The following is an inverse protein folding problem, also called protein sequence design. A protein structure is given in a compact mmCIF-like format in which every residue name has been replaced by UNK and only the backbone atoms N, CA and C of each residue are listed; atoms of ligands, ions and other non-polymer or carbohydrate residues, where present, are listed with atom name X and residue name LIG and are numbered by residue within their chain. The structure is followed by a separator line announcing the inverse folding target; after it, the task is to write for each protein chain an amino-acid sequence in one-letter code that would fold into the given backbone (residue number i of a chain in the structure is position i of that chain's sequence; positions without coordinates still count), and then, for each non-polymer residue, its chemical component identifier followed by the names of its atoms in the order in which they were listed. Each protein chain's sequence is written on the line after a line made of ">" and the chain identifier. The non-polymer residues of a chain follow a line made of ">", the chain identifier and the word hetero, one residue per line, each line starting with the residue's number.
data_IF_782921191727
#
_entry.id   IF_782921191727
#
_cell.length_a   1.000
_cell.length_b   1.000
_cell.length_c   1.000
_cell.angle_alpha   90.00
_cell.angle_beta   90.00
_cell.angle_gamma   90.00
#
_symmetry.space_group_name_H-M   'P 1'
#
loop_
_entity.id
_entity.type
_entity.pdbx_description
1 polymer ?
#
# COMPACT_ATOMS: atom_id res chain seq x y z
N UNK A 1 -9.05 -73.30 -18.58
CA UNK A 1 -8.88 -72.39 -19.67
C UNK A 1 -7.92 -70.86 -19.15
N UNK A 2 -6.68 -71.17 -18.98
CA UNK A 2 -6.18 -69.87 -18.72
C UNK A 2 -6.34 -68.84 -18.08
N UNK A 3 -5.76 -68.18 -16.85
CA UNK A 3 -4.56 -67.78 -16.53
C UNK A 3 -3.59 -66.79 -17.29
N UNK A 4 -3.28 -65.84 -16.53
CA UNK A 4 -2.51 -64.81 -17.04
C UNK A 4 -3.54 -63.07 -17.57
N UNK A 5 -3.14 -62.18 -17.60
CA UNK A 5 -1.91 -61.45 -17.14
C UNK A 5 -2.02 -59.74 -16.64
N UNK A 6 -2.25 -58.91 -15.39
CA UNK A 6 -0.59 -58.01 -15.68
C UNK A 6 -0.76 -56.93 -16.63
N UNK A 7 -0.99 -56.06 -16.95
CA UNK A 7 0.09 -54.50 -16.58
C UNK A 7 -0.72 -53.11 -16.13
N UNK A 8 -0.26 -52.74 -15.75
CA UNK A 8 0.11 -51.60 -15.02
C UNK A 8 -0.17 -50.60 -15.80
N UNK A 9 -0.94 -49.08 -15.56
CA UNK A 9 -0.80 -47.83 -16.03
C UNK A 9 -0.85 -46.55 -14.81
N UNK A 10 -0.28 -46.74 -14.37
CA UNK A 10 -0.32 -45.45 -13.26
C UNK A 10 -1.00 -44.18 -13.90
N UNK A 11 -1.81 -43.59 -13.62
CA UNK A 11 -2.71 -42.06 -13.84
C UNK A 11 -1.47 -41.47 -12.99
N UNK A 12 -0.08 -40.66 -13.64
CA UNK A 12 0.41 -39.69 -13.35
C UNK A 12 -0.81 -38.16 -12.83
N UNK A 13 -0.54 -38.15 -11.33
CA UNK A 13 -1.00 -36.87 -10.73
C UNK A 13 0.06 -36.05 -10.94
N UNK A 14 -0.22 -35.35 -12.10
CA UNK A 14 1.00 -34.04 -12.43
C UNK A 14 -0.19 -32.72 -11.55
N UNK A 15 1.06 -32.30 -10.71
CA UNK A 15 0.68 -31.12 -9.89
C UNK A 15 1.04 -29.68 -11.18
N UNK A 16 -0.06 -29.48 -11.42
CA UNK A 16 0.37 -28.29 -12.23
C UNK A 16 0.73 -26.96 -11.73
N UNK A 17 2.61 -26.91 -12.13
CA UNK A 17 2.98 -25.80 -11.47
C UNK A 17 2.91 -24.17 -12.07
N UNK A 18 1.87 -23.76 -11.71
CA UNK A 18 1.77 -22.43 -12.60
C UNK A 18 2.55 -21.59 -12.54
N UNK A 19 3.43 -21.71 -13.38
CA UNK A 19 4.96 -20.68 -13.31
C UNK A 19 3.99 -19.21 -13.77
N UNK A 20 3.81 -18.51 -12.84
CA UNK A 20 2.89 -17.01 -13.05
C UNK A 20 4.75 -16.20 -13.62
N UNK A 21 4.84 -15.77 -14.38
CA UNK A 21 6.08 -15.09 -14.94
C UNK A 21 5.46 -13.40 -14.87
N UNK A 22 6.23 -12.51 -14.18
CA UNK A 22 5.91 -11.24 -13.49
C UNK A 22 5.36 -10.26 -15.15
N UNK A 23 5.61 -11.27 -15.83
CA UNK A 23 5.03 -10.11 -17.06
C UNK A 23 3.45 -10.07 -17.43
N UNK A 24 3.12 -10.89 -17.24
CA UNK A 24 1.40 -11.66 -17.10
C UNK A 24 0.51 -10.76 -15.76
N UNK A 25 1.19 -9.80 -14.79
CA UNK A 25 0.85 -9.49 -13.67
C UNK A 25 0.49 -7.93 -13.89
N UNK A 26 1.24 -7.16 -14.44
CA UNK A 26 1.05 -5.73 -14.63
C UNK A 26 1.01 -4.90 -15.51
N UNK A 27 0.46 -5.30 -16.70
CA UNK A 27 0.04 -4.49 -18.08
C UNK A 27 -1.40 -5.41 -18.10
N UNK A 28 -2.22 -4.17 -18.41
CA UNK A 28 -4.03 -4.15 -18.99
C UNK A 28 -3.68 -5.23 -20.21
N UNK A 29 -4.02 -5.92 -19.99
CA UNK A 29 -4.00 -7.28 -21.17
C UNK A 29 -3.86 -6.28 -22.64
N UNK A 30 -2.85 -6.96 -23.32
CA UNK A 30 -2.58 -6.54 -24.65
C UNK A 30 -3.89 -6.15 -25.70
N UNK A 31 -4.77 -7.30 -25.55
CA UNK A 31 -5.70 -7.79 -26.32
C UNK A 31 -6.96 -6.20 -26.10
N UNK A 32 -6.49 -5.60 -25.23
CA UNK A 32 -7.80 -4.32 -24.69
C UNK A 32 -7.38 -3.11 -25.81
N UNK A 33 -6.22 -3.10 -26.52
CA UNK A 33 -6.07 -1.94 -27.50
C UNK A 33 -6.50 -2.43 -29.21
N UNK A 34 -7.08 -3.68 -29.16
CA UNK A 34 -7.91 -4.20 -30.56
C UNK A 34 -8.99 -4.86 -30.57
N UNK A 35 -9.81 -4.38 -29.13
CA UNK A 35 -11.20 -4.74 -29.29
C UNK A 35 -12.22 -4.41 -30.53
N UNK A 36 -12.60 -5.30 -31.52
CA UNK A 36 -13.77 -4.49 -32.20
C UNK A 36 -15.18 -4.09 -31.55
N UNK A 37 -15.39 -4.20 -30.39
CA UNK A 37 -15.96 -4.02 -29.23
C UNK A 37 -15.86 -2.42 -28.41
N UNK A 38 -16.46 -1.55 -29.72
CA UNK A 38 -15.95 -0.57 -29.01
C UNK A 38 -16.54 -0.74 -27.23
N UNK A 39 -15.53 -0.29 -26.36
CA UNK A 39 -15.48 -0.48 -25.05
C UNK A 39 -17.20 0.57 -24.61
N UNK A 40 -17.82 0.25 -24.15
CA UNK A 40 -18.77 1.08 -23.73
C UNK A 40 -18.23 2.30 -22.21
N UNK A 41 -18.48 3.11 -21.87
CA UNK A 41 -17.84 3.89 -21.04
C UNK A 41 -18.67 4.17 -20.39
N UNK A 42 -19.19 2.82 -19.85
CA UNK A 42 -20.53 3.21 -18.43
C UNK A 42 -19.94 3.33 -17.15
N UNK A 43 -18.78 3.04 -16.56
CA UNK A 43 -18.71 3.32 -15.22
C UNK A 43 -18.99 4.61 -14.80
N UNK A 44 -19.75 4.75 -13.29
CA UNK A 44 -20.11 5.98 -13.35
C UNK A 44 -19.27 6.94 -13.06
N UNK A 45 -17.85 6.69 -12.78
CA UNK A 45 -16.55 7.32 -12.75
C UNK A 45 -16.99 8.67 -14.40
N UNK A 46 -16.78 7.34 -15.26
CA UNK A 46 -16.53 7.99 -16.81
C UNK A 46 -17.49 9.18 -16.81
N UNK A 47 -18.88 8.23 -16.81
CA UNK A 47 -20.26 9.58 -16.92
C UNK A 47 -19.89 11.02 -16.24
N UNK A 48 -19.53 11.03 -14.80
CA UNK A 48 -18.80 12.32 -13.98
C UNK A 48 -17.96 12.59 -14.84
N UNK A 49 -16.94 12.01 -15.05
CA UNK A 49 -15.94 12.92 -15.89
C UNK A 49 -15.98 13.50 -17.36
N UNK A 50 -16.87 12.85 -18.03
CA UNK A 50 -17.26 13.16 -19.22
C UNK A 50 -18.14 14.48 -19.24
N UNK A 51 -18.92 14.40 -18.20
CA UNK A 51 -19.66 15.38 -17.70
C UNK A 51 -19.31 16.91 -17.44
N UNK A 52 -18.31 16.48 -15.96
CA UNK A 52 -17.29 17.64 -15.80
C UNK A 52 -16.10 18.54 -17.19
N UNK A 53 -15.88 17.57 -18.09
CA UNK A 53 -14.84 18.10 -18.97
C UNK A 53 -15.77 18.86 -20.06
N UNK A 54 -17.26 18.56 -20.66
CA UNK A 54 -17.86 18.90 -21.46
C UNK A 54 -18.21 19.75 -20.66
N UNK A 55 -18.86 20.47 -19.65
CA UNK A 55 -18.91 21.51 -18.77
C UNK A 55 -18.18 22.82 -18.34
N UNK A 56 -16.94 21.97 -18.26
CA UNK A 56 -15.29 22.81 -17.86
C UNK A 56 -14.83 23.33 -19.36
N UNK A 57 -15.09 22.32 -20.18
CA UNK A 57 -14.03 22.79 -21.56
C UNK A 57 -12.61 22.27 -21.23
N UNK A 58 -11.75 22.71 -20.98
CA UNK A 58 -10.39 22.73 -20.58
C UNK A 58 -10.59 21.96 -19.35
N UNK A 59 -9.92 20.28 -19.47
CA UNK A 59 -9.33 19.78 -18.09
C UNK A 59 -8.01 19.29 -18.21
N UNK A 60 -7.46 19.79 -17.43
CA UNK A 60 -6.07 19.22 -17.46
C UNK A 60 -6.04 17.81 -16.64
N UNK A 61 -4.81 17.27 -17.40
CA UNK A 61 -4.35 15.97 -17.22
C UNK A 61 -4.20 15.53 -15.70
N UNK A 62 -3.48 16.41 -14.91
CA UNK A 62 -4.01 16.37 -13.57
C UNK A 62 -5.08 16.07 -12.56
N UNK A 63 -5.69 16.93 -13.49
CA UNK A 63 -7.29 17.09 -12.72
C UNK A 63 -7.89 15.77 -13.00
N UNK A 64 -7.67 14.94 -14.23
CA UNK A 64 -8.21 13.89 -14.61
C UNK A 64 -7.66 12.33 -13.77
N UNK A 65 -6.20 12.59 -13.63
CA UNK A 65 -5.33 11.82 -12.98
C UNK A 65 -6.00 11.55 -11.34
N UNK A 66 -6.10 12.62 -10.75
CA UNK A 66 -6.66 12.99 -9.74
C UNK A 66 -7.73 12.26 -9.03
N UNK A 67 -8.57 12.71 -10.26
CA UNK A 67 -10.13 12.23 -9.77
C UNK A 67 -9.91 10.44 -10.24
N UNK A 68 -9.48 10.35 -11.18
CA UNK A 68 -9.38 8.46 -11.42
C UNK A 68 -8.50 7.23 -10.04
N UNK A 69 -8.06 8.28 -8.94
CA UNK A 69 -6.88 7.97 -8.03
C UNK A 69 -7.68 8.25 -6.83
N UNK A 70 -8.12 9.31 -6.54
CA UNK A 70 -8.60 9.98 -5.02
C UNK A 70 -9.97 10.55 -5.12
N UNK A 71 -11.22 10.09 -6.62
CA UNK A 71 -13.27 10.48 -6.31
C UNK A 71 -13.04 9.63 -4.88
N UNK A 72 -13.58 10.36 -4.09
CA UNK A 72 -14.15 9.84 -2.66
C UNK A 72 -15.11 8.44 -3.27
N UNK A 73 -15.47 7.82 -3.77
CA UNK A 73 -16.62 6.90 -4.17
C UNK A 73 -16.40 6.15 -5.37
N UNK A 74 -15.28 6.67 -6.63
CA UNK A 74 -14.72 5.67 -7.23
C UNK A 74 -13.47 5.86 -7.92
N UNK A 75 -12.80 6.61 -7.22
CA UNK A 75 -11.05 6.78 -7.27
C UNK A 75 -10.48 5.43 -6.82
N UNK A 76 -9.35 4.82 -7.59
CA UNK A 76 -8.77 3.32 -7.34
C UNK A 76 -8.52 3.13 -5.86
N UNK A 77 -7.81 4.46 -5.17
CA UNK A 77 -7.60 4.48 -4.03
C UNK A 77 -8.71 4.57 -2.89
N UNK A 78 -9.77 4.63 -2.81
CA UNK A 78 -10.72 4.94 -2.21
C UNK A 78 -11.73 3.60 -2.38
N UNK A 79 -11.73 3.06 -3.47
CA UNK A 79 -13.09 2.26 -3.97
C UNK A 79 -12.52 1.03 -3.02
N UNK A 80 -11.41 0.57 -3.48
CA UNK A 80 -10.92 -0.81 -3.29
C UNK A 80 -10.23 -0.77 -2.34
N UNK A 81 -10.52 -1.58 -1.17
CA UNK A 81 -10.21 -1.72 0.23
C UNK A 81 -8.47 -2.45 -0.19
N UNK A 82 -8.54 -3.58 -0.74
CA UNK A 82 -7.05 -3.93 -1.21
C UNK A 82 -6.02 -3.72 -2.40
N UNK A 83 -5.87 -2.73 -2.06
CA UNK A 83 -4.95 -2.50 -3.55
C UNK A 83 -4.07 -2.99 -3.65
N UNK A 84 -3.08 -2.74 -1.88
CA UNK A 84 -1.69 -2.84 -1.86
C UNK A 84 -1.52 -3.85 -1.08
N UNK A 85 -0.64 -5.01 -1.22
CA UNK A 85 -0.29 -5.87 -0.42
C UNK A 85 -1.08 -7.55 0.10
N UNK A 86 -0.94 -8.75 -0.03
CA UNK A 86 -1.52 -9.70 -0.11
C UNK A 86 -2.04 -10.69 -1.65
N UNK A 87 -2.55 -11.92 -1.53
CA UNK A 87 -2.60 -12.60 -2.74
C UNK A 87 -3.66 -11.74 -3.85
N UNK A 88 -4.57 -10.94 -3.40
CA UNK A 88 -5.51 -10.33 -4.27
C UNK A 88 -5.42 -8.92 -4.51
N UNK A 89 -4.34 -8.34 -4.02
CA UNK A 89 -3.83 -7.07 -4.48
C UNK A 89 -3.10 -6.42 -5.70
N UNK A 90 -2.97 -5.60 -6.69
CA UNK A 90 -2.69 -5.48 -7.78
C UNK A 90 -1.10 -5.28 -7.79
N UNK A 91 -0.75 -4.70 -6.95
CA UNK A 91 1.14 -4.73 -6.57
C UNK A 91 1.19 -4.75 -5.19
N UNK A 92 2.33 -5.12 -5.18
CA UNK A 92 3.09 -5.17 -3.79
C UNK A 92 4.23 -4.02 -4.28
N UNK A 93 4.84 -3.84 -2.77
CA UNK A 93 5.28 -2.17 -2.71
C UNK A 93 6.91 -2.77 -1.18
N UNK A 94 7.58 -2.43 -1.20
CA UNK A 94 8.78 -2.62 -0.36
C UNK A 94 8.60 -2.68 0.90
N UNK A 95 7.27 -1.92 1.35
CA UNK A 95 6.59 -1.57 2.81
C UNK A 95 6.54 -3.60 3.20
N UNK A 96 6.01 -4.23 1.86
CA UNK A 96 5.50 -5.25 2.58
C UNK A 96 6.43 -6.66 2.81
N UNK A 97 8.25 -6.03 2.34
CA UNK A 97 8.96 -6.83 2.28
C UNK A 97 9.84 -6.56 3.92
N UNK A 98 9.61 -7.77 4.66
CA UNK A 98 10.31 -7.58 6.63
C UNK A 98 11.52 -6.28 6.57
N UNK A 99 12.48 -7.15 5.76
CA UNK A 99 13.59 -6.67 5.38
C UNK A 99 14.14 -5.44 5.35
N UNK A 100 12.76 -4.75 4.69
CA UNK A 100 13.20 -3.19 4.26
C UNK A 100 12.92 -2.40 5.14
N UNK A 101 12.00 -2.57 6.08
CA UNK A 101 11.87 -2.19 7.64
C UNK A 101 13.09 -2.39 8.20
N UNK A 102 13.65 -3.18 8.39
CA UNK A 102 15.12 -3.27 9.22
C UNK A 102 16.12 -2.43 8.90
N UNK A 103 16.29 -2.08 7.27
CA UNK A 103 17.53 -1.42 6.86
C UNK A 103 16.97 0.04 7.13
N UNK A 104 15.35 1.15 7.31
CA UNK A 104 15.15 1.59 7.31
C UNK A 104 15.05 2.01 9.21
N UNK A 105 15.03 0.89 9.74
CA UNK A 105 15.31 1.00 11.18
C UNK A 105 16.46 1.05 11.88
N UNK A 106 17.43 1.01 11.29
CA UNK A 106 18.72 0.88 11.35
C UNK A 106 19.18 2.56 11.19
N UNK A 107 18.98 3.31 9.64
CA UNK A 107 18.86 4.35 9.55
C UNK A 107 18.45 5.13 10.35
N UNK A 108 17.09 5.49 11.10
CA UNK A 108 16.76 5.96 11.71
C UNK A 108 17.58 6.25 13.05
N UNK A 109 18.14 5.36 13.24
CA UNK A 109 19.06 5.18 14.64
C UNK A 109 20.53 5.66 14.67
N UNK A 110 21.23 5.37 13.40
CA UNK A 110 22.20 5.92 12.84
C UNK A 110 22.17 7.67 12.88
N UNK A 111 20.72 8.04 12.23
CA UNK A 111 20.52 9.34 11.77
C UNK A 111 20.77 10.36 13.46
N UNK A 112 19.60 9.38 14.21
CA UNK A 112 19.51 10.16 15.93
C UNK A 112 20.68 10.63 16.07
N UNK A 113 21.65 9.06 16.10
CA UNK A 113 23.06 8.97 16.80
C UNK A 113 24.28 10.56 16.39
N UNK A 114 23.87 10.26 14.87
CA UNK A 114 24.45 11.51 14.20
C UNK A 114 24.17 13.08 14.74
N UNK A 115 22.61 13.23 14.89
CA UNK A 115 22.02 14.53 15.53
C UNK A 115 22.35 14.70 16.84
N UNK A 116 23.04 14.13 17.81
CA UNK A 116 23.74 14.19 19.11
C UNK A 116 22.15 13.57 20.01
N UNK A 117 21.42 12.86 19.59
CA UNK A 117 20.88 11.84 20.32
C UNK A 117 19.84 12.88 21.03
N UNK A 118 18.93 13.52 20.54
CA UNK A 118 17.73 14.69 20.65
C UNK A 118 16.71 13.95 21.70
N UNK A 119 16.58 14.30 22.32
CA UNK A 119 15.42 14.02 23.28
C UNK A 119 14.08 14.53 22.67
N UNK A 120 13.52 15.16 21.78
CA UNK A 120 12.74 14.43 20.38
C UNK A 120 12.90 14.00 19.02
N UNK A 121 12.60 12.84 18.53
CA UNK A 121 12.76 12.69 17.20
C UNK A 121 11.56 12.88 16.28
N UNK A 122 10.83 13.88 15.54
CA UNK A 122 10.14 13.25 14.72
C UNK A 122 9.74 12.34 13.74
N UNK A 123 9.27 11.65 13.61
CA UNK A 123 9.44 10.40 12.24
C UNK A 123 7.83 10.61 11.51
N UNK A 124 8.20 11.04 10.62
CA UNK A 124 6.61 11.64 9.17
C UNK A 124 6.67 10.66 7.85
N UNK A 125 5.86 9.94 7.70
CA UNK A 125 5.39 9.43 6.82
C UNK A 125 4.28 9.75 6.26
N UNK A 126 4.46 9.99 4.94
CA UNK A 126 3.68 9.67 3.49
C UNK A 126 3.18 9.02 2.80
N UNK A 127 1.47 8.52 3.10
CA UNK A 127 1.06 7.93 2.44
C UNK A 127 1.53 6.24 3.02
N UNK A 128 1.34 5.70 4.62
CA UNK A 128 1.57 5.21 5.26
C UNK A 128 0.85 3.73 5.09
N UNK A 129 0.17 3.85 4.03
CA UNK A 129 -1.08 2.84 3.65
C UNK A 129 -1.88 1.55 4.71
N UNK A 130 -1.31 0.68 4.98
CA UNK A 130 -2.15 0.08 6.27
C UNK A 130 -1.21 0.03 7.48
N UNK A 131 0.02 1.13 7.54
CA UNK A 131 0.77 0.96 9.10
C UNK A 131 1.50 0.11 9.24
N UNK A 132 1.77 -0.76 7.89
CA UNK A 132 2.57 -1.81 7.81
C UNK A 132 4.29 -1.77 8.31
N UNK A 133 4.49 -0.93 7.48
CA UNK A 133 6.51 -0.08 7.59
C UNK A 133 6.48 0.53 8.42
N UNK A 134 5.79 1.08 8.96
CA UNK A 134 6.23 2.02 10.70
C UNK A 134 6.16 1.09 11.98
N UNK A 135 5.08 -0.12 11.62
CA UNK A 135 4.33 -0.84 12.14
C UNK A 135 6.35 -1.84 12.80
N UNK A 136 6.52 -2.61 11.72
CA UNK A 136 8.02 -2.97 11.69
C UNK A 136 9.11 -2.23 11.50
N UNK A 137 9.44 -1.03 11.39
CA UNK A 137 10.06 0.06 11.97
C UNK A 137 10.19 0.12 13.47
N UNK A 138 9.09 0.66 13.91
CA UNK A 138 8.60 0.54 15.29
C UNK A 138 9.22 -0.99 16.53
N UNK A 139 8.87 -2.00 15.74
CA UNK A 139 9.24 -3.09 16.30
C UNK A 139 10.81 -3.48 16.09
N UNK A 140 11.35 -3.29 15.47
CA UNK A 140 12.96 -3.14 15.77
C UNK A 140 13.62 -2.42 16.27
N UNK A 141 13.15 -1.23 16.10
CA UNK A 141 13.54 -0.29 17.08
C UNK A 141 13.40 -0.49 18.88
N UNK A 142 12.04 -0.88 18.95
CA UNK A 142 11.89 -1.75 20.06
C UNK A 142 12.97 -3.04 20.72
N UNK A 143 13.49 -3.56 19.53
CA UNK A 143 14.10 -4.61 19.74
C UNK A 143 15.75 -4.13 19.90
N UNK A 144 16.02 -3.26 18.98
CA UNK A 144 17.84 -2.82 18.84
C UNK A 144 17.84 -1.64 19.76
N UNK A 145 17.42 -0.94 20.01
CA UNK A 145 17.56 0.54 21.10
C UNK A 145 15.92 0.83 21.53
N UNK A 146 15.68 0.15 22.54
CA UNK A 146 14.36 0.62 23.00
C UNK A 146 14.42 1.79 24.16
N UNK A 147 15.16 1.87 24.21
CA UNK A 147 15.64 3.72 24.55
C UNK A 147 15.20 5.18 23.72
N UNK A 148 15.41 4.88 22.38
CA UNK A 148 15.19 5.96 21.20
C UNK A 148 13.57 6.04 21.35
N UNK A 149 12.92 4.73 21.15
CA UNK A 149 11.22 4.42 21.84
C UNK A 149 10.69 6.27 22.37
N UNK A 150 11.22 6.11 23.36
CA UNK A 150 11.12 7.29 24.49
C UNK A 150 11.20 8.63 23.84
N UNK A 151 11.78 8.83 22.77
CA UNK A 151 11.92 10.47 22.18
C UNK A 151 11.02 10.47 20.96
N UNK A 152 10.57 9.11 20.49
CA UNK A 152 9.60 8.79 19.18
C UNK A 152 8.89 9.49 19.20
N UNK A 153 8.31 10.71 17.95
CA UNK A 153 7.07 11.54 17.46
C UNK A 153 6.86 10.98 16.74
N UNK A 154 5.70 10.25 16.14
CA UNK A 154 5.26 9.40 15.12
C UNK A 154 4.06 10.36 14.30
N UNK A 155 4.35 11.09 13.13
CA UNK A 155 3.31 11.45 12.09
C UNK A 155 3.03 10.88 10.88
N UNK A 156 1.81 10.22 10.80
CA UNK A 156 1.10 9.57 9.58
C UNK A 156 0.26 10.78 8.94
N UNK A 157 0.56 10.87 7.60
CA UNK A 157 0.20 12.07 6.63
C UNK A 157 -0.73 11.05 5.96
N UNK A 158 -1.92 10.97 5.26
CA UNK A 158 -2.91 9.93 4.89
C UNK A 158 -3.83 11.11 4.40
N UNK A 159 -4.56 10.81 2.61
CA UNK A 159 -4.97 11.55 2.03
C UNK A 159 -6.79 11.19 2.33
N UNK A 160 -7.81 11.61 3.03
CA UNK A 160 -8.63 10.86 3.66
C UNK A 160 -8.86 9.94 4.63
N UNK A 161 -9.90 9.69 5.31
CA UNK A 161 -10.07 8.99 6.37
C UNK A 161 -10.07 7.07 6.53
N UNK A 162 -9.79 6.91 4.81
CA UNK A 162 -10.04 5.68 4.74
C UNK A 162 -9.36 4.47 4.95
N UNK A 163 -8.27 4.96 6.17
CA UNK A 163 -6.97 4.10 6.32
C UNK A 163 -6.49 4.01 7.36
N UNK A 164 -7.56 5.11 8.26
CA UNK A 164 -6.81 5.65 9.27
C UNK A 164 -7.15 4.52 10.81
N UNK A 165 -8.63 3.96 10.58
CA UNK A 165 -9.08 2.79 11.19
C UNK A 165 -7.56 1.64 11.72
N UNK A 166 -7.47 1.49 10.41
CA UNK A 166 -6.60 0.09 9.96
C UNK A 166 -5.63 0.78 10.80
N UNK A 167 -4.80 1.85 10.32
CA UNK A 167 -3.40 2.07 10.73
C UNK A 167 -3.54 2.16 12.12
N UNK A 168 -4.48 2.94 13.04
CA UNK A 168 -4.80 2.81 14.22
C UNK A 168 -4.39 1.28 15.13
N UNK A 169 -5.61 0.32 13.95
CA UNK A 169 -5.30 -0.99 14.53
C UNK A 169 -4.02 -1.67 14.89
N UNK A 170 -3.14 -1.44 13.55
CA UNK A 170 -1.87 -2.20 13.20
C UNK A 170 -0.74 -1.36 14.33
N UNK A 171 -1.33 -0.29 14.81
CA UNK A 171 -0.10 0.66 15.53
C UNK A 171 -0.42 0.70 17.04
N UNK A 172 -1.68 -0.15 17.20
CA UNK A 172 -2.28 0.27 18.78
C UNK A 172 -1.01 -0.11 19.51
N UNK A 173 -0.23 -1.35 19.91
CA UNK A 173 0.64 -1.50 20.82
C UNK A 173 2.04 -0.60 20.55
N UNK A 174 1.77 0.57 19.99
CA UNK A 174 2.80 1.50 19.90
C UNK A 174 2.01 2.35 20.57
N UNK A 175 0.69 2.67 20.62
CA UNK A 175 0.44 4.11 21.01
C UNK A 175 0.26 3.82 22.37
N UNK A 176 1.28 4.87 23.24
CA UNK A 176 1.34 4.99 24.82
C UNK A 176 0.10 6.20 24.59
N UNK A 177 -0.11 6.02 26.19
CA UNK A 177 -0.66 7.21 26.99
C UNK A 177 -0.35 8.77 26.83
N UNK A 178 0.42 8.96 26.12
CA UNK A 178 1.07 10.00 25.79
C UNK A 178 0.85 10.85 24.51
N UNK A 179 0.12 9.54 23.41
CA UNK A 179 -0.26 9.71 22.06
C UNK A 179 0.75 10.52 21.17
N UNK A 180 1.77 9.60 21.18
CA UNK A 180 2.96 9.52 20.18
C UNK A 180 2.55 9.84 19.03
N UNK A 181 1.84 8.56 17.88
CA UNK A 181 1.21 8.93 17.16
C UNK A 181 0.08 9.71 17.17
N UNK A 182 0.44 10.44 15.40
CA UNK A 182 -0.75 11.13 15.17
C UNK A 182 -1.01 11.03 14.08
N UNK A 183 -2.19 11.10 13.51
CA UNK A 183 -2.46 11.56 11.33
C UNK A 183 -2.95 12.66 11.15
N UNK A 184 -2.83 13.06 10.48
CA UNK A 184 -2.97 14.42 9.48
C UNK A 184 -3.42 14.33 7.94
N UNK A 185 -4.25 15.13 7.83
CA UNK A 185 -4.61 14.97 6.87
C UNK A 185 -3.91 15.37 5.13
N UNK A 186 -2.70 16.08 5.52
CA UNK A 186 -1.72 16.56 4.82
C UNK A 186 -0.69 17.33 5.34
N UNK A 187 0.38 17.52 4.37
CA UNK A 187 1.93 18.02 4.79
C UNK A 187 1.78 19.37 5.71
N UNK A 188 0.85 20.18 5.34
CA UNK A 188 0.46 21.50 5.74
C UNK A 188 -0.34 21.44 7.01
N UNK A 189 -1.02 20.51 7.48
CA UNK A 189 -1.53 20.61 8.45
C UNK A 189 -0.56 19.98 10.23
N UNK A 190 0.60 19.58 9.61
CA UNK A 190 1.32 19.68 10.81
C UNK A 190 2.16 20.85 11.29
N UNK A 191 2.13 20.84 12.32
CA UNK A 191 2.48 21.98 13.09
C UNK A 191 4.25 22.45 12.40
N UNK A 192 4.63 23.70 12.24
CA UNK A 192 5.87 24.02 11.58
C UNK A 192 6.45 24.07 12.99
N UNK A 193 6.23 24.18 14.32
CA UNK A 193 7.09 24.18 15.44
C UNK A 193 7.47 22.65 15.81
N UNK A 194 7.16 21.52 15.15
CA UNK A 194 8.26 20.24 15.90
C UNK A 194 9.28 20.32 15.84
#
# INVERSE_FOLDING_TARGET
>A
MIRESLLRRFRKSGSVLVNLHASEMSTPDRLTVNSKNKKELKTPLCIELISKMTSQGYFPMSQYVKECLTHPRHGYYSAKKTVIGGEKADFITAAEIPFFADVISAWIMDAWQKMGTPRVLHLVELGPGKGTLMKNILKQIKYSNPHLLHFLQIHLVELGAARTEEQMSALSEFQTAQKKIKWWMGLESIPLTL
#
